data_IF_758996724339
#
_entry.id   IF_758996724339
#
_cell.length_a   1.000
_cell.length_b   1.000
_cell.length_c   1.000
_cell.angle_alpha   90.00
_cell.angle_beta   90.00
_cell.angle_gamma   90.00
#
_symmetry.space_group_name_H-M   'P 1'
#
loop_
_entity.id
_entity.type
_entity.pdbx_description
1 polymer ?
#
# COMPACT_ATOMS: atom_id res chain seq x y z
N UNK A 1 21.10 33.14 -5.42
CA UNK A 1 20.96 31.98 -5.91
C UNK A 1 19.61 31.94 -4.74
N UNK A 2 18.50 31.82 -4.94
CA UNK A 2 17.08 31.81 -4.08
C UNK A 2 17.77 30.20 -3.17
N UNK A 3 17.21 30.59 -2.04
CA UNK A 3 17.31 29.14 -0.66
C UNK A 3 16.00 28.55 -1.11
N UNK A 4 15.99 27.76 -1.53
CA UNK A 4 15.01 26.74 -1.50
C UNK A 4 14.88 26.46 -0.29
N UNK A 5 13.71 26.43 0.72
CA UNK A 5 13.57 26.15 2.16
C UNK A 5 13.25 24.80 2.64
N UNK A 6 14.18 24.06 3.23
CA UNK A 6 14.52 22.77 2.91
C UNK A 6 12.99 21.94 3.15
N UNK A 7 12.19 22.58 4.28
CA UNK A 7 10.87 22.34 4.90
C UNK A 7 9.52 22.41 3.81
N UNK A 8 9.87 23.00 2.40
CA UNK A 8 8.73 23.01 1.65
C UNK A 8 9.16 22.02 0.95
N UNK A 9 10.09 21.48 0.25
CA UNK A 9 10.48 20.69 -0.52
C UNK A 9 10.02 19.13 0.04
N UNK A 10 10.42 19.33 1.18
CA UNK A 10 10.29 17.91 2.09
C UNK A 10 8.91 17.62 2.05
N UNK A 11 8.08 18.77 2.07
CA UNK A 11 6.35 18.24 2.19
C UNK A 11 5.84 18.28 0.47
N UNK A 12 6.38 18.61 -0.65
CA UNK A 12 6.16 18.76 -1.58
C UNK A 12 6.37 16.94 -1.93
N UNK A 13 8.03 16.41 -1.42
CA UNK A 13 8.64 15.31 -2.32
C UNK A 13 7.72 14.44 -1.18
N UNK A 14 6.83 14.46 -0.01
CA UNK A 14 5.74 13.48 0.45
C UNK A 14 4.69 13.58 -0.09
N UNK A 15 4.33 14.72 -0.55
CA UNK A 15 3.44 14.67 -1.39
C UNK A 15 3.27 13.94 -2.86
N UNK A 16 4.01 13.75 -3.49
CA UNK A 16 4.47 12.60 -4.21
C UNK A 16 5.00 11.38 -4.43
N UNK A 17 5.39 11.38 -2.86
CA UNK A 17 4.97 10.23 -2.50
C UNK A 17 4.11 9.33 -1.93
N UNK A 18 3.30 9.91 -1.83
CA UNK A 18 2.11 9.66 -1.15
C UNK A 18 0.49 9.59 -2.23
N UNK A 19 0.91 10.43 -3.58
CA UNK A 19 0.47 10.19 -4.84
C UNK A 19 1.15 8.84 -5.80
N UNK A 20 2.05 9.00 -5.70
CA UNK A 20 2.83 7.73 -6.27
C UNK A 20 2.34 5.83 -5.25
N UNK A 21 2.47 6.19 -4.17
CA UNK A 21 1.10 4.91 -3.53
C UNK A 21 0.12 4.71 -4.03
N UNK A 22 -0.55 5.85 -4.01
CA UNK A 22 -2.37 5.63 -4.57
C UNK A 22 -2.53 5.13 -5.14
N UNK A 23 -1.27 5.84 -6.77
CA UNK A 23 -1.38 5.19 -8.39
C UNK A 23 -1.09 3.72 -8.24
N UNK A 24 0.03 3.51 -7.60
CA UNK A 24 0.31 1.86 -7.58
C UNK A 24 -0.54 0.91 -6.57
N UNK A 25 -1.31 1.24 -5.44
CA UNK A 25 -2.07 0.46 -4.96
C UNK A 25 -3.69 0.50 -5.82
N UNK A 26 -4.17 1.52 -6.26
CA UNK A 26 -5.26 1.61 -7.01
C UNK A 26 -4.95 0.71 -8.42
N UNK A 27 -3.68 0.44 -8.66
CA UNK A 27 -3.32 -0.10 -9.82
C UNK A 27 -3.68 -2.10 -9.63
N UNK A 28 -3.37 -1.89 -8.21
CA UNK A 28 -3.28 -3.21 -7.28
C UNK A 28 -4.33 -4.12 -7.19
N UNK A 29 -5.18 -2.81 -6.65
CA UNK A 29 -6.65 -2.98 -6.13
C UNK A 29 -7.41 -3.65 -7.34
N UNK A 30 -7.19 -2.67 -8.23
CA UNK A 30 -7.99 -2.85 -9.36
C UNK A 30 -8.02 -4.15 -10.52
N UNK A 31 -6.73 -4.85 -10.56
CA UNK A 31 -5.95 -6.33 -10.59
C UNK A 31 -6.57 -6.97 -10.47
N UNK A 32 -6.31 -6.87 -8.78
CA UNK A 32 -6.60 -8.04 -7.88
C UNK A 32 -8.45 -8.35 -8.26
N UNK A 33 -9.48 -7.06 -8.27
CA UNK A 33 -10.53 -7.29 -8.25
C UNK A 33 -10.93 -7.91 -9.77
N UNK A 34 -10.04 -8.01 -10.34
CA UNK A 34 -10.50 -8.75 -11.83
C UNK A 34 -10.19 -9.98 -11.55
N UNK A 35 -9.70 -10.58 -10.39
CA UNK A 35 -9.54 -12.05 -10.28
C UNK A 35 -8.51 -12.13 -10.45
N UNK A 36 -7.04 -11.84 -10.88
CA UNK A 36 -5.56 -11.80 -10.97
C UNK A 36 -5.10 -12.81 -9.76
N UNK A 37 -4.01 -12.93 -9.56
CA UNK A 37 -3.37 -13.12 -8.59
C UNK A 37 -2.53 -12.22 -8.41
N UNK A 38 -1.72 -11.90 -6.74
CA UNK A 38 -0.98 -10.73 -6.48
C UNK A 38 0.26 -10.28 -7.15
N UNK A 39 0.80 -11.88 -7.41
CA UNK A 39 1.96 -11.76 -8.98
C UNK A 39 1.65 -11.25 -10.11
N UNK A 40 0.50 -11.62 -10.82
CA UNK A 40 -0.04 -10.76 -11.35
C UNK A 40 -0.17 -9.59 -11.60
N UNK A 41 -0.98 -9.12 -10.52
CA UNK A 41 -1.39 -8.24 -10.29
C UNK A 41 -0.18 -6.80 -9.83
N UNK A 42 0.90 -7.55 -9.52
CA UNK A 42 2.20 -6.30 -9.36
C UNK A 42 3.15 -6.86 -10.38
N UNK A 43 3.02 -7.51 -11.49
CA UNK A 43 3.85 -7.63 -12.88
C UNK A 43 2.84 -6.39 -13.54
N UNK A 44 1.58 -6.59 -13.67
CA UNK A 44 0.67 -5.66 -14.29
C UNK A 44 0.92 -3.90 -14.08
N UNK A 45 0.87 -4.02 -12.59
CA UNK A 45 1.29 -2.36 -12.10
C UNK A 45 2.80 -2.10 -11.92
N UNK A 46 3.91 -2.97 -12.83
CA UNK A 46 5.16 -3.03 -12.09
C UNK A 46 5.74 -1.51 -12.71
N UNK A 47 5.38 -0.17 -13.40
CA UNK A 47 5.67 0.65 -14.38
C UNK A 47 4.96 1.88 -12.73
N UNK A 48 4.00 1.46 -12.37
CA UNK A 48 3.95 2.65 -11.45
C UNK A 48 4.51 2.20 -9.70
N UNK A 49 4.63 0.84 -9.48
CA UNK A 49 5.62 0.54 -8.36
C UNK A 49 7.24 1.24 -8.89
N UNK A 50 7.49 0.91 -10.09
CA UNK A 50 8.69 1.85 -9.99
C UNK A 50 8.70 3.10 -9.73
N UNK A 51 7.56 4.73 -9.94
CA UNK A 51 7.62 5.57 -9.71
C UNK A 51 7.33 5.56 -8.31
N UNK A 52 6.64 4.31 -7.72
CA UNK A 52 6.23 4.98 -5.88
C UNK A 52 7.71 4.47 -4.95
N UNK A 53 8.57 3.58 -5.83
CA UNK A 53 9.99 3.48 -4.97
C UNK A 53 11.08 4.35 -5.15
N UNK A 54 10.89 5.15 -6.48
CA UNK A 54 11.62 6.01 -6.65
C UNK A 54 11.21 7.68 -6.22
N UNK A 55 10.02 7.21 -5.53
CA UNK A 55 9.07 8.64 -5.17
C UNK A 55 9.23 8.83 -3.61
N UNK A 56 9.03 7.56 -2.80
CA UNK A 56 9.25 7.41 -1.54
C UNK A 56 10.34 6.80 -0.88
N UNK A 57 10.96 6.95 0.51
CA UNK A 57 11.62 6.30 0.93
C UNK A 57 11.55 4.49 0.78
N UNK A 58 12.72 4.11 0.60
CA UNK A 58 12.34 2.37 0.76
C UNK A 58 11.25 1.49 1.95
N UNK A 59 12.15 2.19 3.23
CA UNK A 59 11.32 1.49 4.54
C UNK A 59 9.33 2.21 4.41
N UNK A 60 9.52 2.55 3.68
CA UNK A 60 8.47 3.60 3.60
C UNK A 60 7.30 2.67 2.59
N UNK A 61 7.75 1.95 1.21
CA UNK A 61 8.00 1.41 0.75
C UNK A 61 7.06 0.24 0.79
N UNK A 62 7.94 -0.79 1.49
CA UNK A 62 7.63 -2.09 2.02
C UNK A 62 6.59 -1.73 2.88
N UNK A 63 6.45 -0.75 4.11
CA UNK A 63 5.69 -0.54 5.00
C UNK A 63 3.90 -0.62 4.29
N UNK A 64 4.13 0.43 3.48
CA UNK A 64 2.35 0.49 2.86
C UNK A 64 1.98 -0.67 2.06
N UNK A 65 2.99 -1.16 1.26
CA UNK A 65 2.53 -2.11 0.45
C UNK A 65 1.94 -3.61 1.44
N UNK A 66 2.98 -3.61 2.70
CA UNK A 66 1.99 -4.88 3.62
C UNK A 66 1.00 -4.38 4.25
N UNK A 67 1.00 -2.95 4.53
CA UNK A 67 -0.37 -2.43 5.20
C UNK A 67 -1.19 -2.89 4.35
N UNK A 68 -1.42 -2.36 3.00
CA UNK A 68 -2.58 -2.43 1.96
C UNK A 68 -3.08 -3.74 1.97
N UNK A 69 -2.59 -4.64 1.52
CA UNK A 69 -2.65 -6.17 1.70
C UNK A 69 -2.77 -6.53 2.67
N UNK A 70 -2.70 -5.98 3.69
CA UNK A 70 -3.63 -6.46 5.42
C UNK A 70 -4.50 -6.03 5.33
N UNK A 71 -5.22 -4.38 5.27
CA UNK A 71 -6.49 -3.73 4.76
C UNK A 71 -7.54 -4.12 4.02
N UNK A 72 -6.41 -4.88 2.48
CA UNK A 72 -7.32 -5.41 1.47
C UNK A 72 -7.74 -7.00 2.15
N UNK A 73 -6.90 -7.82 2.57
CA UNK A 73 -7.55 -9.19 3.12
C UNK A 73 -8.27 -8.65 4.18
N UNK A 74 -8.47 -7.95 4.86
CA UNK A 74 -9.69 -7.63 6.29
C UNK A 74 -10.64 -7.43 5.51
N UNK A 75 -10.68 -6.99 4.40
CA UNK A 75 -12.24 -6.06 3.90
C UNK A 75 -12.81 -7.28 2.95
N UNK A 76 -11.56 -8.17 2.25
CA UNK A 76 -12.21 -9.42 1.30
C UNK A 76 -12.91 -10.57 2.64
N UNK A 77 -12.36 -10.45 4.20
CA UNK A 77 -12.91 -11.35 4.99
C UNK A 77 -13.94 -11.17 5.56
N UNK A 78 -14.17 -9.68 5.82
CA UNK A 78 -15.70 -9.26 6.40
C UNK A 78 -16.64 -9.66 5.40
N UNK A 79 -16.31 -9.33 4.03
CA UNK A 79 -17.20 -9.67 2.72
C UNK A 79 -17.31 -11.53 2.78
N UNK A 80 -16.21 -12.15 2.75
CA UNK A 80 -16.40 -13.44 2.71
C UNK A 80 -16.72 -14.34 4.35
N UNK A 81 -16.91 -13.71 5.13
CA UNK A 81 -17.24 -14.04 6.63
C UNK A 81 -15.66 -14.82 6.97
N UNK A 82 -15.53 -15.02 8.25
CA UNK A 82 -14.47 -15.60 9.20
C UNK A 82 -14.24 -16.69 9.54
N UNK A 83 -13.30 -16.82 9.58
CA UNK A 83 -12.92 -18.33 10.03
C UNK A 83 -11.64 -18.14 11.39
N UNK A 84 -11.65 -19.28 12.26
CA UNK A 84 -10.77 -18.90 13.50
C UNK A 84 -9.07 -19.13 13.23
N UNK A 85 -8.68 -18.82 12.20
CA UNK A 85 -7.09 -18.78 11.82
C UNK A 85 -7.26 -17.31 11.59
N UNK A 86 -8.16 -16.16 11.12
CA UNK A 86 -8.42 -15.24 10.89
C UNK A 86 -8.24 -14.19 12.35
N UNK A 87 -8.75 -14.87 13.33
CA UNK A 87 -8.90 -13.92 14.36
C UNK A 87 -8.11 -14.09 14.84
N UNK A 88 -6.93 -14.60 15.16
CA UNK A 88 -5.16 -14.50 15.91
C UNK A 88 -4.73 -13.79 14.77
N UNK A 89 -5.31 -13.59 13.04
CA UNK A 89 -4.36 -12.29 12.47
C UNK A 89 -4.74 -10.73 12.82
N UNK A 90 -5.80 -10.74 13.13
CA UNK A 90 -6.39 -9.75 13.72
C UNK A 90 -5.80 -8.89 15.12
N UNK A 91 -5.41 -9.66 15.85
CA UNK A 91 -5.19 -9.27 17.41
C UNK A 91 -6.29 -8.63 17.82
N UNK A 92 -7.60 -9.19 17.91
CA UNK A 92 -8.89 -8.99 18.55
C UNK A 92 -8.85 -9.90 19.80
N UNK A 93 -7.95 -9.72 20.45
CA UNK A 93 -7.72 -10.62 21.52
C UNK A 93 -6.59 -10.28 22.78
N UNK A 94 -6.27 -9.20 24.04
CA UNK A 94 -6.57 -9.15 24.76
C UNK A 94 -6.36 -7.64 24.99
N UNK A 95 -7.72 -6.68 25.85
CA UNK A 95 -7.46 -6.19 26.65
C UNK A 95 -7.96 -7.27 27.96
N UNK A 96 -6.98 -7.46 28.80
CA UNK A 96 -7.12 -7.20 30.48
C UNK A 96 -6.33 -6.02 30.86
#
# INVERSE_FOLDING_TARGET
MSKIDSSTALKEDRQRCYQARDDYLFCLDKELDQGKTEEQASQSCRASFRVFEKACPNSWVGHFTRKHSFERYKRTLAEQGFNVADRNALGDGKKE
#
